data_IF_299337460242
#
_entry.id   IF_299337460242
#
_cell.length_a   1.000
_cell.length_b   1.000
_cell.length_c   1.000
_cell.angle_alpha   90.00
_cell.angle_beta   90.00
_cell.angle_gamma   90.00
#
_symmetry.space_group_name_H-M   'P 1'
#
loop_
_entity.id
_entity.type
_entity.pdbx_description
1 polymer ?
#
# COMPACT_ATOMS: atom_id res chain seq x y z
N UNK A 1 -2.07 -9.34 10.71
CA UNK A 1 -2.87 -8.05 10.91
C UNK A 1 -3.72 -7.43 11.81
N UNK A 2 -4.67 -9.14 12.27
CA UNK A 2 -5.68 -9.21 13.25
C UNK A 2 -5.46 -8.62 14.95
N UNK A 3 -3.76 -9.05 14.36
CA UNK A 3 -3.30 -8.76 16.34
C UNK A 3 -2.94 -7.42 16.36
N UNK A 4 -2.53 -6.58 14.86
CA UNK A 4 -2.61 -5.16 15.29
C UNK A 4 -3.84 -4.62 15.30
N UNK A 5 -4.62 -4.90 15.14
CA UNK A 5 -6.82 -4.61 15.15
C UNK A 5 -6.84 -4.76 16.96
N UNK A 6 -6.26 -5.81 17.50
CA UNK A 6 -6.74 -6.82 18.35
C UNK A 6 -5.79 -5.63 19.84
N UNK A 7 -4.13 -5.52 19.47
CA UNK A 7 -3.32 -5.12 20.51
C UNK A 7 -3.22 -3.64 20.18
N UNK A 8 -3.73 -3.02 19.01
CA UNK A 8 -3.75 -1.21 18.70
C UNK A 8 -5.44 -0.84 18.34
N UNK A 9 -5.34 -0.34 17.31
CA UNK A 9 -6.69 0.85 16.37
C UNK A 9 -6.70 0.32 14.88
N UNK A 10 -7.94 -0.24 15.01
CA UNK A 10 -8.47 -0.28 13.27
C UNK A 10 -9.32 1.23 13.16
N UNK A 11 -8.29 1.47 12.01
CA UNK A 11 -8.93 3.11 11.81
C UNK A 11 -10.11 2.57 10.48
N UNK A 12 -10.90 2.70 10.89
CA UNK A 12 -12.40 1.96 9.73
C UNK A 12 -12.11 2.99 8.79
N UNK A 13 -12.01 4.66 9.15
CA UNK A 13 -12.21 5.41 7.74
C UNK A 13 -10.81 6.15 7.42
N UNK A 14 -10.44 5.02 6.58
CA UNK A 14 -8.73 5.53 6.03
C UNK A 14 -8.87 5.77 4.43
N UNK A 15 -8.90 6.81 4.25
CA UNK A 15 -8.44 7.59 2.64
C UNK A 15 -6.96 7.70 2.36
N UNK A 16 -7.02 7.30 0.92
CA UNK A 16 -5.73 8.07 0.28
C UNK A 16 -6.42 9.20 -0.48
N UNK A 17 -5.70 10.57 -0.55
CA UNK A 17 -6.31 11.27 -1.59
C UNK A 17 -6.22 11.36 -2.87
N UNK A 18 -5.33 10.53 -3.33
CA UNK A 18 -5.29 10.09 -4.99
C UNK A 18 -4.64 8.63 -4.92
N UNK A 19 -5.85 8.02 -5.71
CA UNK A 19 -5.81 6.71 -5.65
C UNK A 19 -5.09 5.95 -6.42
N UNK A 20 -3.87 6.50 -6.42
CA UNK A 20 -2.56 5.77 -7.29
C UNK A 20 -1.57 5.71 -6.83
N UNK A 21 -0.39 5.02 -7.04
CA UNK A 21 0.69 4.59 -6.08
C UNK A 21 1.66 5.86 -5.97
N UNK A 22 2.14 6.54 -7.15
CA UNK A 22 2.90 7.61 -6.75
C UNK A 22 3.27 8.87 -6.34
N UNK A 23 1.38 9.42 -6.85
CA UNK A 23 0.49 10.57 -6.18
C UNK A 23 0.31 10.04 -4.38
N UNK A 24 -0.02 8.80 -4.14
CA UNK A 24 -0.27 8.45 -3.15
C UNK A 24 0.94 8.16 -1.93
N UNK A 25 2.21 7.82 -2.03
CA UNK A 25 2.97 7.61 -1.66
C UNK A 25 4.05 9.30 -1.58
N UNK A 26 3.79 10.05 -2.64
CA UNK A 26 4.06 11.28 -2.35
C UNK A 26 3.37 11.86 -1.20
N UNK A 27 2.39 11.73 -1.17
CA UNK A 27 1.13 12.35 0.11
C UNK A 27 1.93 12.12 1.71
N UNK A 28 1.88 10.25 1.70
CA UNK A 28 2.54 9.69 2.37
C UNK A 28 3.77 10.63 3.60
N UNK A 29 4.99 10.66 2.33
CA UNK A 29 6.22 11.21 2.73
C UNK A 29 5.74 12.65 3.27
N UNK A 30 5.31 13.13 2.33
CA UNK A 30 5.67 15.24 2.44
C UNK A 30 4.23 15.58 2.98
N UNK A 31 2.97 14.79 3.55
CA UNK A 31 1.87 15.66 4.18
C UNK A 31 1.11 16.33 3.25
N UNK A 32 1.36 16.57 2.30
CA UNK A 32 0.50 17.17 1.08
C UNK A 32 -0.10 16.79 0.59
N UNK A 33 -1.11 17.32 -0.43
CA UNK A 33 -2.00 17.09 -1.61
C UNK A 33 -1.28 17.07 -2.75
N UNK A 34 -1.63 15.70 -3.97
CA UNK A 34 -0.80 15.83 -4.80
C UNK A 34 -0.68 16.85 -5.86
N UNK A 35 -1.97 17.81 -5.65
CA UNK A 35 -1.80 19.86 -6.40
C UNK A 35 -0.78 20.68 -5.59
N UNK A 36 -0.31 20.17 -4.37
CA UNK A 36 1.02 20.68 -3.79
C UNK A 36 2.40 20.04 -3.96
N UNK A 37 2.20 19.03 -3.66
CA UNK A 37 3.82 18.42 -4.07
C UNK A 37 3.79 17.86 -5.68
N UNK A 38 2.65 18.11 -6.65
CA UNK A 38 3.24 17.81 -7.87
C UNK A 38 3.43 16.51 -8.42
N UNK A 39 3.10 15.49 -7.73
CA UNK A 39 3.50 14.33 -8.31
C UNK A 39 2.17 13.66 -8.32
N UNK A 40 1.69 14.04 -9.50
CA UNK A 40 0.24 13.86 -10.02
C UNK A 40 -0.10 12.44 -10.72
N UNK A 41 0.85 12.13 -11.08
CA UNK A 41 0.50 10.45 -11.71
C UNK A 41 1.80 9.80 -11.14
N UNK A 42 1.78 8.21 -12.07
CA UNK A 42 2.81 7.17 -11.80
C UNK A 42 4.38 8.10 -13.03
N UNK A 43 4.02 8.71 -13.66
CA UNK A 43 4.96 9.59 -14.61
C UNK A 43 5.63 10.59 -14.54
N UNK A 44 4.99 11.46 -13.32
CA UNK A 44 5.15 12.81 -13.12
C UNK A 44 6.86 12.81 -12.46
N UNK A 45 7.83 13.69 -12.89
CA UNK A 45 8.95 13.75 -12.05
C UNK A 45 8.68 14.15 -10.45
N UNK A 46 9.95 13.91 -9.49
CA UNK A 46 9.62 14.43 -8.58
C UNK A 46 10.12 15.75 -8.36
N UNK A 47 9.68 16.90 -7.99
CA UNK A 47 10.18 18.32 -7.89
C UNK A 47 11.36 18.73 -7.39
N UNK A 48 12.29 19.53 -7.86
CA UNK A 48 13.38 19.45 -6.69
C UNK A 48 13.17 19.99 -5.71
N UNK A 49 13.66 19.96 -4.66
CA UNK A 49 13.34 21.04 -3.37
C UNK A 49 12.54 20.27 -2.38
N UNK A 50 11.51 19.42 -2.68
CA UNK A 50 10.44 18.43 -2.38
C UNK A 50 11.05 17.46 -1.05
N UNK A 51 10.76 17.92 -0.20
CA UNK A 51 11.02 17.52 1.52
C UNK A 51 10.56 16.45 1.83
N UNK A 52 11.08 15.32 1.95
CA UNK A 52 10.00 14.05 2.82
C UNK A 52 10.35 14.05 4.32
N UNK A 53 9.35 13.96 5.19
CA UNK A 53 9.45 13.86 6.57
C UNK A 53 10.64 13.30 7.18
N UNK A 54 11.49 11.87 6.50
CA UNK A 54 12.36 11.12 7.19
C UNK A 54 13.13 12.05 7.37
N UNK A 55 13.35 12.68 6.39
CA UNK A 55 14.75 14.25 6.57
C UNK A 55 14.66 14.87 7.55
N UNK A 56 13.25 15.19 7.92
CA UNK A 56 13.28 15.67 9.67
C UNK A 56 13.67 15.30 10.87
N UNK A 57 13.72 13.52 10.57
CA UNK A 57 13.35 12.63 11.95
C UNK A 57 15.37 12.05 11.69
N UNK A 58 16.09 12.25 10.51
CA UNK A 58 17.42 12.14 10.62
C UNK A 58 18.01 13.56 11.49
N UNK A 59 17.54 14.98 11.02
CA UNK A 59 18.02 15.82 11.64
C UNK A 59 17.91 15.98 13.07
N UNK A 60 16.71 15.20 13.37
CA UNK A 60 16.62 15.04 15.05
C UNK A 60 17.41 13.72 15.69
N UNK A 61 17.99 12.75 15.11
CA UNK A 61 18.76 11.92 15.63
C UNK A 61 18.57 10.54 15.46
N UNK A 62 17.32 10.30 14.63
CA UNK A 62 16.56 9.18 14.11
C UNK A 62 17.34 8.67 12.98
N UNK A 63 17.70 7.00 13.09
CA UNK A 63 18.56 6.56 11.99
C UNK A 63 17.20 5.94 10.88
N UNK A 64 16.95 6.26 9.83
CA UNK A 64 16.15 6.08 8.83
C UNK A 64 16.50 4.99 7.63
N UNK A 65 15.51 4.03 7.65
CA UNK A 65 15.87 3.32 6.58
C UNK A 65 14.36 2.86 5.56
N UNK A 66 14.49 2.43 4.42
CA UNK A 66 13.80 2.36 3.24
C UNK A 66 13.88 1.18 2.77
N UNK A 67 12.92 0.10 2.89
CA UNK A 67 12.79 -1.98 1.88
C UNK A 67 12.01 -1.40 0.78
N UNK A 68 11.92 -1.78 -0.17
CA UNK A 68 11.06 -2.23 -1.06
C UNK A 68 10.70 -0.74 -2.46
N UNK A 69 9.34 -0.78 -1.91
CA UNK A 69 8.59 0.10 -3.61
C UNK A 69 9.01 1.58 -3.44
N UNK A 70 9.40 1.92 -4.28
CA UNK A 70 9.23 3.64 -3.94
C UNK A 70 8.40 3.92 -5.04
N UNK A 71 8.59 3.66 -6.50
CA UNK A 71 7.68 4.39 -7.31
C UNK A 71 7.35 5.59 -7.70
N UNK A 72 8.18 6.03 -7.66
CA UNK A 72 8.28 8.06 -8.09
C UNK A 72 9.21 8.42 -8.44
N UNK A 73 9.03 9.59 -9.19
CA UNK A 73 9.90 10.12 -9.83
C UNK A 73 10.09 9.22 -11.15
N UNK A 74 11.73 9.35 -11.35
CA UNK A 74 11.95 8.89 -12.64
C UNK A 74 12.00 6.60 -12.66
N UNK A 75 12.22 6.52 -11.31
CA UNK A 75 11.68 5.46 -10.67
C UNK A 75 12.74 4.26 -10.80
N UNK A 76 13.64 5.12 -10.18
CA UNK A 76 15.00 4.10 -10.62
C UNK A 76 15.33 3.24 -10.08
N UNK A 77 14.84 3.04 -8.45
CA UNK A 77 15.41 2.74 -7.24
C UNK A 77 16.60 2.85 -7.01
N UNK A 78 16.88 3.98 -7.32
CA UNK A 78 18.27 4.75 -6.78
C UNK A 78 17.77 5.08 -5.21
N UNK A 79 18.80 4.83 -4.53
CA UNK A 79 18.99 6.11 -2.77
C UNK A 79 18.47 7.40 -2.76
N UNK A 80 17.37 7.68 -1.81
CA UNK A 80 16.37 8.98 -2.33
C UNK A 80 17.01 9.89 -0.50
N UNK A 81 16.59 10.98 -0.82
CA UNK A 81 16.54 11.81 0.63
C UNK A 81 16.07 11.68 1.65
N UNK A 82 16.65 11.43 3.10
CA UNK A 82 15.77 10.71 4.09
C UNK A 82 15.66 9.81 4.78
N UNK A 83 16.77 8.89 4.00
CA UNK A 83 17.15 7.69 4.26
C UNK A 83 18.56 7.24 4.54
N UNK A 84 19.32 7.19 6.03
CA UNK A 84 19.92 6.24 6.37
C UNK A 84 20.67 4.84 5.55
N UNK A 85 19.54 4.08 5.44
CA UNK A 85 19.67 2.65 4.58
C UNK A 85 18.98 2.92 3.46
N UNK A 86 19.13 2.15 2.72
CA UNK A 86 18.58 2.40 1.33
C UNK A 86 18.70 0.58 0.86
N UNK A 87 17.41 0.09 0.68
CA UNK A 87 17.43 -1.12 -0.44
C UNK A 87 15.60 -1.30 -1.50
N UNK A 88 15.75 -0.52 -2.12
CA UNK A 88 14.58 -0.46 -3.43
C UNK A 88 15.23 -1.06 -4.17
N UNK A 89 13.88 -1.22 -5.47
CA UNK A 89 14.00 -1.50 -6.42
C UNK A 89 13.20 -0.86 -7.72
N UNK A 90 13.58 -1.17 -9.00
CA UNK A 90 13.03 -0.71 -10.10
C UNK A 90 11.69 -0.80 -10.14
N UNK A 91 10.91 0.00 -10.37
CA UNK A 91 9.49 0.04 -10.53
C UNK A 91 8.58 -0.56 -9.72
N UNK A 92 7.79 -1.47 -10.33
CA UNK A 92 7.06 -2.56 -9.67
C UNK A 92 7.49 -3.75 -8.90
N UNK A 93 9.27 -3.92 -8.97
CA UNK A 93 9.70 -5.04 -8.68
C UNK A 93 9.40 -5.97 -9.04
N UNK A 94 10.09 -7.31 -8.48
CA UNK A 94 9.70 -8.98 -8.81
C UNK A 94 9.23 -9.59 -7.48
N UNK A 95 8.62 -10.54 -7.55
CA UNK A 95 8.30 -11.39 -6.28
C UNK A 95 9.49 -12.20 -5.74
N UNK A 96 10.24 -12.72 -6.88
CA UNK A 96 11.04 -13.66 -6.94
C UNK A 96 12.34 -13.50 -7.45
N UNK A 97 13.23 -13.61 -6.79
CA UNK A 97 14.95 -13.66 -7.31
C UNK A 97 14.71 -11.64 -7.32
N UNK A 98 14.29 -10.59 -6.68
CA UNK A 98 14.45 -9.68 -6.94
C UNK A 98 15.72 -9.12 -6.86
N UNK A 99 15.84 -8.11 -8.14
CA UNK A 99 16.98 -6.89 -7.89
C UNK A 99 17.06 -6.08 -7.24
N UNK A 100 18.00 -5.54 -6.41
CA UNK A 100 17.91 -4.54 -5.32
C UNK A 100 18.46 -3.77 -5.11
N UNK A 101 18.80 -2.22 -5.33
CA UNK A 101 19.32 -1.35 -5.13
C UNK A 101 19.92 -1.55 -3.76
N UNK A 102 21.18 -1.53 -3.30
CA UNK A 102 21.29 -1.55 -1.50
C UNK A 102 22.35 -0.34 -1.34
N UNK A 103 21.82 1.15 -1.09
CA UNK A 103 22.83 1.77 -0.93
C UNK A 103 23.44 2.58 -1.30
N UNK A 104 22.80 2.02 -3.49
CA UNK A 104 23.76 2.60 -4.68
C UNK A 104 24.12 1.48 -5.37
N UNK A 105 24.88 0.19 -5.22
CA UNK A 105 24.99 -0.95 -5.09
C UNK A 105 23.53 -1.76 -5.29
N UNK A 106 23.70 -2.69 -6.63
CA UNK A 106 22.90 -3.56 -7.29
C UNK A 106 23.19 -4.75 -6.92
N UNK A 107 22.27 -5.49 -6.35
CA UNK A 107 22.14 -6.75 -5.70
C UNK A 107 21.31 -7.72 -6.62
N UNK A 108 21.79 -8.96 -7.23
CA UNK A 108 20.65 -9.57 -7.57
C UNK A 108 20.65 -11.32 -7.57
N UNK A 109 19.48 -11.56 -6.62
CA UNK A 109 19.12 -12.55 -5.34
C UNK A 109 18.53 -13.58 -6.55
N UNK A 110 18.69 -14.77 -6.04
CA UNK A 110 18.53 -16.28 -6.62
C UNK A 110 17.98 -17.04 -6.01
N UNK A 111 17.91 -18.41 -6.70
CA UNK A 111 17.71 -19.42 -5.60
C UNK A 111 15.95 -19.45 -5.06
N UNK A 112 15.25 -18.69 -5.85
CA UNK A 112 14.09 -18.69 -5.34
C UNK A 112 13.77 -17.54 -4.14
N UNK A 113 14.65 -16.81 -3.74
CA UNK A 113 14.25 -15.90 -3.18
C UNK A 113 13.25 -15.13 -2.90
N UNK A 114 12.29 -15.04 -2.17
CA UNK A 114 10.97 -14.44 -2.02
C UNK A 114 11.16 -12.69 -1.64
N UNK A 115 10.99 -12.36 -2.22
CA UNK A 115 11.17 -10.18 -1.75
C UNK A 115 10.24 -9.80 -0.68
N UNK A 116 9.07 -10.34 -0.50
CA UNK A 116 8.50 -9.77 1.22
C UNK A 116 9.38 -10.26 2.30
N UNK A 117 9.87 -11.86 2.12
CA UNK A 117 10.71 -11.94 3.27
C UNK A 117 11.88 -11.40 3.59
N UNK A 118 12.44 -11.41 1.98
CA UNK A 118 13.90 -10.97 2.11
C UNK A 118 13.61 -9.59 2.61
N UNK A 119 13.05 -8.77 2.85
CA UNK A 119 12.70 -7.47 2.87
C UNK A 119 12.10 -7.02 4.69
N UNK A 120 11.60 -8.38 5.00
CA UNK A 120 11.11 -8.24 6.29
C UNK A 120 12.64 -8.48 7.22
N UNK A 121 13.39 -9.65 6.65
CA UNK A 121 14.38 -9.96 7.40
C UNK A 121 15.61 -8.40 7.17
N UNK A 122 15.88 -8.38 5.85
CA UNK A 122 16.78 -6.72 6.33
C UNK A 122 15.91 -5.50 7.38
N UNK A 123 14.54 -5.31 7.19
CA UNK A 123 14.29 -4.71 8.00
C UNK A 123 14.16 -5.19 9.54
N UNK A 124 14.38 -6.11 9.96
CA UNK A 124 14.21 -6.91 11.31
C UNK A 124 16.29 -6.63 11.65
N UNK A 125 17.01 -6.91 10.79
CA UNK A 125 18.22 -6.38 11.21
C UNK A 125 18.69 -5.15 11.02
N UNK A 126 18.07 -4.28 10.52
CA UNK A 126 18.69 -2.64 10.50
C UNK A 126 17.69 -2.38 12.09
N UNK A 127 16.61 -3.11 12.18
CA UNK A 127 16.16 -2.33 14.02
C UNK A 127 16.96 -2.71 15.08
N UNK A 128 17.66 -3.99 15.03
CA UNK A 128 18.62 -4.78 15.12
C UNK A 128 20.03 -3.87 15.49
N UNK A 129 20.09 -3.69 14.52
CA UNK A 129 21.26 -2.95 15.01
C UNK A 129 21.43 -1.21 15.08
N UNK A 130 20.01 -0.76 15.22
CA UNK A 130 19.74 0.70 15.88
C UNK A 130 19.50 0.13 17.19
N UNK A 131 19.14 -0.94 17.62
CA UNK A 131 18.97 -0.99 18.85
C UNK A 131 19.94 -1.04 20.06
N UNK A 132 21.32 -2.50 19.60
CA UNK A 132 22.22 -2.26 19.54
C UNK A 132 23.23 -0.81 20.07
N UNK A 133 22.85 0.14 18.95
CA UNK A 133 23.85 1.25 19.00
C UNK A 133 22.59 2.57 19.37
N UNK A 134 21.79 1.99 20.61
CA UNK A 134 21.20 2.81 21.27
C UNK A 134 20.54 4.39 20.37
N UNK A 135 19.96 3.80 19.25
CA UNK A 135 19.37 4.57 18.48
C UNK A 135 17.99 4.58 18.35
N UNK A 136 17.18 5.87 18.11
CA UNK A 136 15.78 5.73 17.82
C UNK A 136 15.79 5.28 16.31
N UNK A 137 14.72 4.91 15.98
CA UNK A 137 14.85 4.39 14.21
C UNK A 137 13.49 4.80 13.58
N UNK A 138 13.59 4.83 12.54
CA UNK A 138 12.41 4.48 11.09
C UNK A 138 12.73 4.02 10.44
N UNK A 139 11.42 3.18 10.37
CA UNK A 139 11.46 2.26 9.01
C UNK A 139 10.39 2.14 8.03
N UNK A 140 10.47 2.48 6.87
CA UNK A 140 9.78 2.26 5.97
C UNK A 140 9.67 0.76 5.28
N UNK A 141 8.76 -0.27 5.49
CA UNK A 141 8.82 -1.57 4.81
C UNK A 141 7.78 -1.49 3.87
N UNK A 142 7.78 -1.09 2.89
CA UNK A 142 6.93 -0.99 1.57
C UNK A 142 7.32 -2.30 0.88
N UNK A 143 6.18 -3.04 1.09
CA UNK A 143 6.29 -4.43 0.21
C UNK A 143 5.92 -4.03 -1.39
N UNK A 144 6.18 -4.72 -2.13
CA UNK A 144 5.62 -5.01 -3.37
C UNK A 144 4.24 -5.48 -3.49
N UNK A 145 3.65 -6.46 -2.37
CA UNK A 145 2.78 -7.07 -2.34
C UNK A 145 1.44 -6.13 -1.39
N UNK A 146 0.53 -5.99 -2.22
CA UNK A 146 -0.23 -7.10 -3.34
C UNK A 146 -0.26 -5.97 -4.79
N UNK A 147 0.63 -6.20 -5.41
CA UNK A 147 0.55 -5.54 -6.46
C UNK A 147 0.82 -6.95 -7.79
N UNK A 148 0.13 -6.42 -8.85
CA UNK A 148 0.06 -7.06 -10.31
C UNK A 148 1.76 -7.40 -10.62
N UNK A 149 2.02 -8.85 -10.91
CA UNK A 149 1.15 -9.89 -11.12
C UNK A 149 1.33 -10.77 -9.61
N UNK A 150 0.30 -10.79 -9.65
CA UNK A 150 0.39 -11.88 -7.91
C UNK A 150 1.09 -13.09 -8.01
N UNK A 151 1.88 -13.00 -7.47
CA UNK A 151 2.91 -14.18 -7.27
C UNK A 151 3.10 -14.48 -5.68
N UNK A 152 2.10 -15.53 -4.88
CA UNK A 152 2.01 -16.04 -3.66
C UNK A 152 3.53 -16.61 -3.28
N UNK A 153 3.99 -16.48 -2.25
CA UNK A 153 5.04 -17.35 -1.45
C UNK A 153 4.35 -19.16 -1.84
N UNK A 154 5.88 -19.70 -2.36
CA UNK A 154 5.56 -21.32 -2.37
C UNK A 154 4.59 -21.98 -0.98
N UNK A 155 5.01 -21.69 0.48
CA UNK A 155 4.15 -21.86 1.65
C UNK A 155 2.73 -21.52 1.27
N UNK A 156 2.44 -20.56 0.46
CA UNK A 156 1.20 -20.47 0.07
C UNK A 156 0.22 -20.33 -0.61
N UNK A 157 1.29 -21.10 -1.81
CA UNK A 157 0.57 -21.50 -3.14
C UNK A 157 -0.81 -22.19 -3.11
N UNK A 158 -1.94 -21.67 -3.56
CA UNK A 158 -3.22 -23.05 -3.46
C UNK A 158 -3.61 -22.90 -2.08
N UNK A 159 -3.50 -22.39 -1.08
CA UNK A 159 -4.30 -22.17 0.40
C UNK A 159 -5.84 -21.98 0.02
N UNK A 160 -6.00 -21.38 -0.78
CA UNK A 160 -7.44 -20.93 -0.95
C UNK A 160 -8.58 -21.39 -2.36
N UNK A 161 -7.61 -22.54 -2.87
CA UNK A 161 -8.05 -23.31 -4.04
C UNK A 161 -9.79 -23.58 -3.70
N UNK A 162 -10.15 -24.29 -2.30
CA UNK A 162 -11.57 -25.14 -2.03
C UNK A 162 -12.13 -23.32 -1.41
N UNK A 163 -11.76 -22.71 -1.36
CA UNK A 163 -12.69 -21.28 -1.09
C UNK A 163 -13.46 -20.85 -2.13
N UNK A 164 -14.83 -20.62 -1.32
CA UNK A 164 -16.18 -20.16 -3.02
C UNK A 164 -15.30 -18.60 -2.25
N UNK A 165 -15.78 -18.13 -3.59
CA UNK A 165 -15.50 -16.74 -3.86
C UNK A 165 -16.92 -16.14 -4.09
N UNK A 166 -17.11 -15.04 -3.25
CA UNK A 166 -18.62 -14.43 -3.16
C UNK A 166 -18.22 -12.83 -4.34
N UNK A 167 -18.90 -13.02 -5.88
CA UNK A 167 -18.87 -11.74 -6.45
C UNK A 167 -19.46 -10.32 -5.61
N UNK A 168 -18.88 -9.09 -6.14
CA UNK A 168 -19.20 -7.84 -5.35
C UNK A 168 -20.39 -7.70 -5.84
N UNK A 169 -20.67 -7.01 -4.85
CA UNK A 169 -22.48 -7.35 -4.83
C UNK A 169 -23.47 -5.79 -6.06
N UNK A 170 -22.06 -5.13 -6.18
CA UNK A 170 -22.37 -3.99 -7.76
C UNK A 170 -21.15 -4.19 -8.88
N UNK A 171 -20.86 -5.71 -8.47
CA UNK A 171 -20.60 -5.67 -9.77
C UNK A 171 -21.41 -5.72 -10.99
N UNK A 172 -23.06 -5.65 -11.08
CA UNK A 172 -23.89 -5.52 -12.31
C UNK A 172 -24.47 -4.14 -11.62
N UNK A 173 -23.62 -3.16 -10.81
CA UNK A 173 -24.32 -2.14 -10.63
C UNK A 173 -24.11 -1.12 -11.60
N UNK A 174 -25.92 -0.35 -12.15
CA UNK A 174 -25.21 0.62 -13.46
C UNK A 174 -24.45 1.82 -13.13
N UNK A 175 -23.90 2.21 -13.89
CA UNK A 175 -22.95 3.36 -13.94
C UNK A 175 -23.99 4.24 -14.26
N UNK A 176 -24.52 5.28 -13.88
CA UNK A 176 -25.16 6.58 -13.89
C UNK A 176 -26.70 6.22 -14.26
N UNK A 177 -27.04 4.83 -13.97
CA UNK A 177 -28.46 4.50 -13.80
C UNK A 177 -29.13 3.95 -15.69
N UNK A 178 -28.24 3.21 -15.89
CA UNK A 178 -28.73 2.25 -17.03
C UNK A 178 -29.19 1.10 -16.48
N UNK A 179 -30.26 0.66 -17.19
CA UNK A 179 -31.30 0.08 -16.61
C UNK A 179 -31.03 -1.25 -17.37
N UNK A 180 -30.23 -1.83 -17.85
CA UNK A 180 -30.18 -2.74 -18.75
C UNK A 180 -28.43 -3.45 -18.69
N UNK A 181 -27.95 -4.20 -17.23
CA UNK A 181 -26.71 -4.46 -17.30
C UNK A 181 -26.46 -6.08 -17.85
N UNK A 182 -25.77 -6.53 -19.09
CA UNK A 182 -25.47 -7.48 -19.45
C UNK A 182 -25.56 -8.81 -18.08
N UNK A 183 -26.40 -9.59 -18.07
CA UNK A 183 -25.61 -10.69 -17.11
C UNK A 183 -24.37 -11.32 -17.74
N UNK A 184 -23.65 -11.90 -16.87
CA UNK A 184 -22.43 -12.42 -16.84
C UNK A 184 -22.99 -13.81 -17.13
N UNK A 185 -22.12 -14.05 -18.61
CA UNK A 185 -22.04 -14.93 -19.07
C UNK A 185 -22.08 -16.40 -17.96
N UNK A 186 -23.13 -17.28 -17.53
CA UNK A 186 -22.85 -18.19 -16.64
C UNK A 186 -21.97 -19.13 -17.08
N UNK A 187 -21.46 -19.49 -18.51
CA UNK A 187 -20.99 -20.56 -19.40
C UNK A 187 -19.06 -19.76 -18.73
N UNK A 188 -18.97 -18.90 -19.20
CA UNK A 188 -17.40 -18.19 -19.18
C UNK A 188 -17.00 -17.40 -18.37
N UNK A 189 -17.69 -17.07 -17.43
CA UNK A 189 -17.33 -16.14 -16.07
C UNK A 189 -17.20 -14.98 -16.75
N UNK A 190 -17.46 -14.29 -17.87
CA UNK A 190 -17.21 -12.96 -18.60
C UNK A 190 -17.92 -12.07 -18.54
N UNK A 191 -18.33 -10.72 -18.54
CA UNK A 191 -19.03 -9.66 -18.76
C UNK A 191 -19.51 -9.87 -20.48
N UNK A 192 -20.19 -8.79 -20.54
CA UNK A 192 -20.08 -8.84 -22.10
C UNK A 192 -19.06 -7.81 -21.57
N UNK A 193 -18.52 -7.43 -23.41
CA UNK A 193 -17.64 -6.14 -23.46
C UNK A 193 -17.98 -5.09 -23.11
N UNK A 194 -16.57 -4.41 -22.40
CA UNK A 194 -17.02 -3.04 -22.12
C UNK A 194 -17.69 -2.31 -23.11
N UNK A 195 -18.20 -2.51 -24.43
CA UNK A 195 -18.56 -1.64 -25.40
C UNK A 195 -19.67 -1.78 -25.80
N UNK A 196 -20.30 -3.06 -25.00
CA UNK A 196 -21.61 -3.85 -24.83
C UNK A 196 -22.36 -2.78 -23.75
N UNK A 197 -21.53 -2.80 -22.47
CA UNK A 197 -22.21 -2.22 -21.21
C UNK A 197 -22.44 -1.06 -21.02
N UNK A 198 -21.88 -0.20 -21.87
CA UNK A 198 -22.11 1.41 -21.61
C UNK A 198 -22.48 2.09 -22.78
N UNK A 199 -23.03 1.34 -24.13
CA UNK A 199 -23.14 2.17 -25.32
C UNK A 199 -22.04 3.46 -25.31
N UNK A 200 -21.66 3.50 -26.48
CA UNK A 200 -20.41 4.48 -26.60
C UNK A 200 -20.96 5.72 -26.25
N UNK A 201 -22.05 6.35 -26.26
CA UNK A 201 -22.45 7.63 -26.16
C UNK A 201 -22.83 8.25 -24.54
N UNK A 202 -22.82 7.03 -23.53
CA UNK A 202 -22.65 7.30 -22.26
C UNK A 202 -21.96 7.51 -20.75
N UNK A 203 -21.18 6.51 -21.52
CA UNK A 203 -19.29 6.81 -20.69
C UNK A 203 -18.86 7.80 -20.67
N UNK A 204 -18.11 8.39 -19.69
CA UNK A 204 -17.24 9.26 -19.69
C UNK A 204 -16.14 8.91 -20.71
N UNK A 205 -15.36 9.96 -20.75
CA UNK A 205 -14.16 9.75 -21.53
C UNK A 205 -12.92 8.88 -21.10
N UNK A 206 -13.01 9.44 -19.31
CA UNK A 206 -12.23 8.75 -18.43
C UNK A 206 -12.42 7.47 -18.22
N UNK A 207 -13.54 6.88 -17.87
CA UNK A 207 -14.75 5.64 -17.95
C UNK A 207 -13.88 4.69 -19.39
N UNK A 208 -14.24 5.33 -20.63
CA UNK A 208 -13.70 4.23 -21.33
C UNK A 208 -12.07 4.61 -21.57
N UNK A 209 -11.15 5.59 -21.34
CA UNK A 209 -10.06 5.46 -21.29
C UNK A 209 -9.39 4.22 -20.59
N UNK A 210 -9.70 4.07 -19.14
CA UNK A 210 -9.50 3.03 -18.63
C UNK A 210 -9.99 1.71 -18.64
N UNK A 211 -10.81 1.67 -18.77
CA UNK A 211 -11.44 0.49 -20.01
C UNK A 211 -10.38 -0.42 -20.92
N UNK A 212 -10.60 0.48 -21.73
CA UNK A 212 -9.44 0.49 -22.57
C UNK A 212 -7.81 0.40 -22.52
N UNK A 213 -7.40 0.88 -21.90
CA UNK A 213 -5.91 1.03 -21.44
C UNK A 213 -5.76 -0.23 -19.96
N UNK A 214 -6.62 -0.74 -19.44
CA UNK A 214 -6.88 -1.04 -18.25
C UNK A 214 -7.84 -2.58 -17.93
N UNK A 215 -8.44 -3.23 -19.06
CA UNK A 215 -8.33 -4.52 -19.60
C UNK A 215 -10.08 -4.61 -18.39
N UNK A 216 -10.72 -3.34 -18.38
CA UNK A 216 -11.65 -3.35 -17.49
C UNK A 216 -12.86 -3.77 -17.80
N UNK A 217 -13.64 -4.88 -17.44
CA UNK A 217 -14.67 -5.58 -17.50
C UNK A 217 -15.19 -6.76 -18.02
N UNK A 218 -13.95 -7.54 -18.49
CA UNK A 218 -13.90 -9.02 -19.12
C UNK A 218 -13.76 -9.92 -17.92
N UNK A 219 -14.05 -9.70 -16.66
CA UNK A 219 -14.20 -10.91 -15.74
C UNK A 219 -12.62 -11.06 -15.25
N UNK A 220 -11.72 -10.88 -16.61
CA UNK A 220 -10.26 -11.24 -16.33
C UNK A 220 -9.33 -9.68 -15.85
N UNK A 221 -8.32 -10.44 -15.73
CA UNK A 221 -7.69 -9.70 -15.28
C UNK A 221 -6.27 -9.88 -15.66
N UNK A 222 -5.50 -9.52 -16.84
CA UNK A 222 -4.80 -9.56 -17.83
C UNK A 222 -4.72 -11.14 -18.38
N UNK A 223 -5.95 -11.39 -19.19
CA UNK A 223 -6.39 -12.50 -19.55
C UNK A 223 -6.53 -13.42 -18.76
N UNK A 224 -6.74 -13.71 -17.66
CA UNK A 224 -6.78 -14.38 -16.60
C UNK A 224 -8.16 -15.07 -15.79
N UNK A 225 -8.72 -15.83 -15.53
CA UNK A 225 -10.29 -15.85 -15.20
C UNK A 225 -10.10 -15.16 -13.51
N UNK A 226 -11.34 -14.23 -13.17
CA UNK A 226 -11.23 -13.56 -11.92
C UNK A 226 -10.97 -14.14 -10.51
N UNK A 227 -11.97 -15.26 -10.59
CA UNK A 227 -11.49 -16.09 -9.35
C UNK A 227 -10.02 -16.38 -9.38
N UNK A 228 -9.17 -16.73 -10.51
CA UNK A 228 -8.03 -17.44 -10.33
C UNK A 228 -7.37 -15.89 -9.58
N UNK A 229 -7.30 -14.71 -10.00
CA UNK A 229 -6.33 -13.69 -10.15
C UNK A 229 -6.99 -12.86 -7.99
N UNK A 230 -8.28 -13.43 -8.34
CA UNK A 230 -8.30 -13.09 -6.67
C UNK A 230 -7.88 -13.98 -5.62
N UNK A 231 -7.72 -15.25 -5.95
CA UNK A 231 -7.36 -16.43 -4.90
C UNK A 231 -5.89 -16.07 -4.78
N UNK A 232 -5.09 -15.50 -6.21
CA UNK A 232 -3.46 -15.14 -6.37
C UNK A 232 -3.20 -13.65 -5.77
N UNK A 233 -3.96 -12.86 -5.49
CA UNK A 233 -3.92 -12.27 -4.80
C UNK A 233 -4.37 -12.43 -3.21
N UNK A 234 -5.39 -13.16 -3.06
CA UNK A 234 -5.33 -13.16 -1.12
C UNK A 234 -4.33 -13.93 -1.13
N UNK A 235 -3.73 -14.88 -1.86
CA UNK A 235 -2.58 -15.85 -1.42
C UNK A 235 -1.50 -15.05 -1.10
N UNK A 236 -1.12 -14.21 -2.01
CA UNK A 236 0.06 -12.78 -2.21
C UNK A 236 0.32 -12.16 -0.86
N UNK A 237 -0.86 -11.91 -0.55
CA UNK A 237 -1.68 -11.24 0.96
C UNK A 237 -0.55 -12.00 1.89
N UNK A 238 -0.92 -13.54 2.18
CA UNK A 238 -0.36 -14.27 2.97
C UNK A 238 0.70 -13.53 3.67
N UNK A 239 2.03 -13.16 2.80
CA UNK A 239 3.37 -13.19 2.86
C UNK A 239 2.99 -11.97 3.79
N UNK A 240 2.35 -10.90 3.40
CA UNK A 240 2.55 -9.37 3.66
C UNK A 240 2.21 -9.51 5.49
N UNK A 241 0.92 -10.43 5.47
CA UNK A 241 0.41 -10.40 6.88
C UNK A 241 1.69 -11.52 7.71
N UNK A 242 2.17 -12.37 7.52
CA UNK A 242 3.56 -13.09 8.12
C UNK A 242 4.20 -12.17 8.58
N UNK A 243 5.08 -11.20 7.35
CA UNK A 243 5.99 -9.96 7.58
C UNK A 243 5.64 -8.86 8.76
N UNK A 244 4.02 -8.71 8.57
CA UNK A 244 3.76 -7.73 9.98
C UNK A 244 4.24 -8.75 11.03
N UNK A 245 3.61 -9.89 11.33
CA UNK A 245 3.52 -10.42 12.45
C UNK A 245 4.78 -10.92 12.67
N UNK A 246 6.11 -11.27 11.80
CA UNK A 246 7.70 -11.66 12.81
C UNK A 246 8.21 -9.97 13.07
N UNK A 247 7.92 -8.81 12.19
CA UNK A 247 7.93 -7.36 12.97
C UNK A 247 7.47 -7.45 14.47
N UNK A 248 6.28 -7.55 14.81
CA UNK A 248 5.90 -7.34 15.74
C UNK A 248 6.25 -8.22 17.19
N UNK A 249 6.54 -9.71 16.45
CA UNK A 249 7.48 -10.69 17.38
C UNK A 249 8.72 -10.06 17.99
N UNK A 250 9.45 -9.90 16.51
CA UNK A 250 10.95 -9.10 17.43
C UNK A 250 10.77 -7.77 18.09
N UNK A 251 9.71 -6.98 17.63
CA UNK A 251 9.79 -5.47 18.60
C UNK A 251 9.41 -6.31 20.09
N UNK A 252 8.54 -6.96 20.35
CA UNK A 252 8.35 -7.81 21.25
C UNK A 252 9.84 -8.63 22.26
N UNK A 253 10.22 -9.48 21.44
CA UNK A 253 11.66 -10.29 21.85
C UNK A 253 12.73 -9.40 21.77
N UNK A 254 13.06 -8.21 21.19
CA UNK A 254 13.35 -6.91 21.48
C UNK A 254 13.36 -6.22 23.02
N UNK A 255 11.82 -5.88 23.25
CA UNK A 255 11.79 -5.28 24.42
C UNK A 255 11.70 -3.64 24.09
N UNK A 256 10.98 -3.31 22.44
CA UNK A 256 11.11 -2.41 21.62
C UNK A 256 9.62 -1.83 21.77
N UNK A 257 8.54 -3.28 22.23
CA UNK A 257 7.25 -3.00 21.49
C UNK A 257 6.59 -1.59 22.46
N UNK A 258 6.84 -1.38 23.23
CA UNK A 258 5.72 -0.09 24.02
C UNK A 258 6.45 0.77 23.87
N UNK A 259 7.54 0.93 22.87
CA UNK A 259 8.16 2.45 22.66
C UNK A 259 8.22 2.60 20.95
N UNK A 260 7.43 1.73 20.24
CA UNK A 260 7.64 1.36 18.62
C UNK A 260 5.94 1.64 18.29
N UNK A 261 5.84 3.39 17.28
CA UNK A 261 4.74 2.88 16.68
C UNK A 261 4.55 2.10 15.31
N UNK A 262 4.07 1.41 15.29
CA UNK A 262 3.71 0.65 14.18
C UNK A 262 2.55 1.12 13.71
N UNK A 263 2.57 1.53 11.91
CA UNK A 263 1.57 1.58 11.24
C UNK A 263 1.41 0.58 10.04
N UNK A 264 0.47 0.05 9.86
CA UNK A 264 -0.05 -0.69 8.40
C UNK A 264 -1.33 -0.05 7.90
N UNK A 265 -0.40 0.37 6.22
CA UNK A 265 -1.35 0.75 5.77
C UNK A 265 -1.53 0.15 3.49
N UNK A 266 -2.28 0.46 3.24
CA UNK A 266 -2.04 0.58 1.65
C UNK A 266 -1.89 1.76 0.93
N UNK A 267 -1.30 2.00 0.02
CA UNK A 267 -1.11 2.91 -0.88
C UNK A 267 -2.14 3.41 -1.96
N UNK A 268 -3.06 2.63 -2.02
CA UNK A 268 -4.30 2.63 -2.64
C UNK A 268 -5.09 1.70 -2.69
N UNK A 269 -6.34 1.20 -2.68
CA UNK A 269 -7.41 0.66 -2.50
C UNK A 269 -7.27 0.05 -4.08
N UNK A 270 -8.67 -0.94 -4.21
CA UNK A 270 -8.25 -1.98 -5.53
C UNK A 270 -9.98 -2.12 -5.72
N UNK A 271 -10.61 -2.34 -7.18
CA UNK A 271 -11.92 -3.03 -7.60
C UNK A 271 -11.45 -4.31 -7.93
N UNK A 272 -12.47 -4.69 -7.39
CA UNK A 272 -12.35 -6.58 -7.99
C UNK A 272 -13.60 -6.60 -8.43
N UNK A 273 -14.45 -5.98 -9.45
CA UNK A 273 -15.37 -5.89 -10.05
C UNK A 273 -16.61 -5.07 -9.57
N UNK A 274 -16.51 -4.05 -8.34
CA UNK A 274 -17.27 -3.73 -7.89
C UNK A 274 -17.34 -2.30 -8.95
N UNK A 275 -18.94 -2.04 -9.44
CA UNK A 275 -19.35 -1.24 -10.44
C UNK A 275 -19.25 -1.27 -11.84
N UNK A 276 -18.67 -2.69 -11.57
CA UNK A 276 -18.25 -3.33 -13.42
C UNK A 276 -16.53 -3.17 -13.43
N UNK A 277 -15.85 -2.57 -12.90
CA UNK A 277 -14.21 -2.00 -12.56
C UNK A 277 -13.47 -3.12 -12.13
N UNK A 278 -12.28 -2.98 -13.02
CA UNK A 278 -10.84 -3.60 -11.88
C UNK A 278 -9.91 -2.50 -12.06
N UNK A 279 -9.03 -2.76 -11.02
CA UNK A 279 -8.03 -1.80 -11.06
C UNK A 279 -8.63 -0.58 -9.62
N UNK A 280 -7.84 0.39 -9.83
CA UNK A 280 -7.91 1.76 -9.32
C UNK A 280 -7.92 3.15 -9.93
N UNK A 281 -8.07 4.17 -9.65
CA UNK A 281 -8.04 5.26 -9.55
C UNK A 281 -9.30 6.25 -10.04
N UNK A 282 -10.37 5.24 -9.62
CA UNK A 282 -11.80 6.24 -9.52
C UNK A 282 -12.11 6.83 -8.08
N UNK A 283 -12.84 7.16 -7.85
CA UNK A 283 -13.40 7.84 -6.53
C UNK A 283 -14.64 6.98 -5.73
N UNK A 284 -14.08 5.74 -6.07
CA UNK A 284 -15.51 4.89 -5.12
C UNK A 284 -14.55 4.48 -4.20
N UNK A 285 -15.61 4.11 -2.91
CA UNK A 285 -14.68 3.83 -1.57
C UNK A 285 -13.55 2.40 -1.49
N UNK A 286 -13.82 1.91 -2.76
CA UNK A 286 -12.88 0.32 -2.98
C UNK A 286 -11.93 0.61 -3.54
N UNK A 287 -11.79 1.53 -4.14
CA UNK A 287 -10.16 2.62 -4.58
C UNK A 287 -9.85 3.03 -3.91
N UNK A 288 -10.61 3.87 -2.94
CA UNK A 288 -10.37 5.30 -2.06
C UNK A 288 -9.32 4.75 -0.86
N UNK A 289 -10.30 3.91 -0.10
CA UNK A 289 -10.37 3.61 0.92
C UNK A 289 -9.54 2.36 1.32
N UNK A 290 -8.58 2.43 2.54
CA UNK A 290 -7.36 1.62 2.33
C UNK A 290 -7.58 0.90 3.68
N UNK A 291 -6.98 -0.18 4.12
CA UNK A 291 -7.12 -0.59 5.65
C UNK A 291 -5.84 0.30 6.45
N UNK A 292 -5.86 0.73 7.16
CA UNK A 292 -5.08 1.15 8.05
C UNK A 292 -5.46 0.59 9.73
N UNK A 293 -4.19 0.17 10.09
CA UNK A 293 -3.93 -0.57 11.47
C UNK A 293 -2.74 -0.08 12.61
N UNK A 294 -2.21 0.92 13.73
CA UNK A 294 -1.92 1.17 14.19
C UNK A 294 -2.16 0.87 15.94
N UNK A 295 -0.47 0.41 16.35
CA UNK A 295 -0.14 -0.05 16.84
C UNK A 295 0.80 0.31 18.21
N UNK A 296 0.58 0.51 19.28
CA UNK A 296 2.01 0.81 19.79
C UNK A 296 1.38 1.34 21.87
N UNK A 297 1.80 -0.24 22.01
CA UNK A 297 1.02 -0.68 23.90
C UNK A 297 1.44 0.42 24.79
N UNK A 298 2.50 1.05 24.90
CA UNK A 298 2.67 2.16 25.42
C UNK A 298 2.43 3.54 25.29
N UNK A 299 1.52 3.28 24.23
CA UNK A 299 1.00 4.90 24.33
C UNK A 299 -0.72 4.74 23.78
N UNK A 300 -1.08 3.84 23.72
CA UNK A 300 -2.44 3.46 24.20
C UNK A 300 -3.02 1.89 24.25
N UNK A 301 -4.25 1.88 24.68
CA UNK A 301 -4.85 0.52 25.10
C UNK A 301 -5.38 0.01 23.30
N UNK A 302 -5.20 -1.28 23.25
CA UNK A 302 -5.58 -1.93 21.89
C UNK A 302 -6.93 -2.16 22.18
N UNK A 303 -7.53 -2.64 20.87
CA UNK A 303 -9.22 -3.17 20.94
C UNK A 303 -10.15 -1.68 19.96
N UNK A 304 -9.42 -0.60 19.95
CA UNK A 304 -10.06 0.45 19.36
C UNK A 304 -10.39 0.36 18.37
N UNK A 305 -12.25 0.76 17.78
CA UNK A 305 -12.08 1.03 16.46
C UNK A 305 -12.19 2.85 16.24
N UNK A 306 -11.56 3.38 15.16
CA UNK A 306 -11.81 4.88 15.11
C UNK A 306 -12.48 4.39 13.59
N UNK A 307 -13.91 5.13 14.55
CA UNK A 307 -14.80 6.05 13.16
C UNK A 307 -14.72 7.21 12.75
N UNK A 308 -13.72 8.14 13.02
CA UNK A 308 -13.12 9.40 12.36
C UNK A 308 -12.67 8.82 11.42
N UNK A 309 -12.50 9.91 10.21
CA UNK A 309 -11.93 9.98 9.01
C UNK A 309 -10.61 10.23 9.03
N UNK A 310 -9.67 9.49 8.42
CA UNK A 310 -8.22 10.28 8.44
C UNK A 310 -7.80 9.46 7.07
N UNK A 311 -6.65 10.39 6.75
CA UNK A 311 -5.92 10.91 5.33
C UNK A 311 -4.58 10.27 5.40
N UNK A 312 -4.36 9.95 4.24
CA UNK A 312 -3.01 9.63 3.91
C UNK A 312 -1.86 10.57 4.21
N UNK A 313 -2.63 11.55 3.57
CA UNK A 313 -1.25 13.23 4.90
C UNK A 313 -1.30 13.65 5.83
N UNK A 314 -2.18 12.73 6.71
CA UNK A 314 -2.29 12.69 7.85
C UNK A 314 -1.21 11.95 8.65
N UNK A 315 -0.63 10.99 7.71
CA UNK A 315 0.37 10.27 8.26
C UNK A 315 2.04 10.90 8.46
N UNK A 316 2.40 11.50 7.65
CA UNK A 316 3.26 12.44 8.07
C UNK A 316 3.07 13.17 9.16
N UNK A 317 2.38 14.12 9.45
CA UNK A 317 2.31 14.61 10.94
C UNK A 317 1.92 13.88 12.29
N UNK A 318 1.92 12.60 12.00
CA UNK A 318 1.21 12.27 12.96
C UNK A 318 2.68 11.70 13.84
N UNK A 319 3.52 11.11 12.51
CA UNK A 319 4.83 9.81 12.94
C UNK A 319 5.77 11.35 13.23
N UNK A 320 5.93 12.70 13.12
CA UNK A 320 6.40 13.69 13.64
C UNK A 320 6.20 14.51 15.13
N UNK A 321 4.91 14.11 15.21
CA UNK A 321 4.02 14.12 16.86
C UNK A 321 4.37 13.12 17.66
N UNK A 322 4.65 11.74 17.36
CA UNK A 322 5.18 10.44 18.05
C UNK A 322 6.71 10.71 17.86
N UNK A 323 7.53 11.04 17.26
CA UNK A 323 8.45 11.69 17.90
C UNK A 323 9.18 12.91 18.34
N UNK A 324 7.68 13.59 18.51
CA UNK A 324 8.15 15.00 19.67
C UNK A 324 8.77 16.23 19.17
N UNK A 325 7.93 16.27 17.52
CA UNK A 325 8.61 17.14 16.21
C UNK A 325 7.38 17.76 16.21
N UNK A 326 7.29 19.08 15.97
CA UNK A 326 6.34 20.07 15.29
C UNK A 326 5.75 19.38 13.41
N UNK A 327 4.69 19.48 12.92
CA UNK A 327 4.55 19.20 11.86
C UNK A 327 5.37 20.22 11.13
N UNK A 328 5.82 20.05 9.86
CA UNK A 328 6.42 21.15 9.11
C UNK A 328 5.44 21.73 8.57
N UNK A 329 5.55 23.29 8.20
CA UNK A 329 4.89 24.22 7.78
C UNK A 329 4.23 23.79 6.45
N UNK A 330 5.01 22.78 5.43
CA UNK A 330 4.36 22.54 4.04
C UNK A 330 3.06 21.21 4.22
N UNK A 331 2.91 21.06 5.23
CA UNK A 331 2.42 19.65 6.10
C UNK A 331 0.79 20.25 6.15
N UNK A 332 -0.21 19.70 5.32
CA UNK A 332 -1.80 19.92 5.27
C UNK A 332 -2.73 19.28 6.32
N UNK A 333 -1.76 17.84 6.40
CA UNK A 333 -2.80 16.75 7.42
C UNK A 333 -2.68 17.36 8.68
N UNK A 334 -3.17 16.54 9.36
CA UNK A 334 -3.61 16.69 11.12
C UNK A 334 -2.81 15.40 11.39
N UNK A 335 -2.36 15.29 13.15
CA UNK A 335 -2.24 14.29 13.52
C UNK A 335 -3.22 13.50 14.49
N UNK A 336 -3.43 11.89 13.99
CA UNK A 336 -4.12 11.60 14.51
C UNK A 336 -3.96 10.62 16.11
N UNK A 337 -2.64 10.95 16.46
CA UNK A 337 -2.57 10.39 17.82
C UNK A 337 -4.03 10.77 18.96
N UNK A 338 -4.63 12.24 18.74
CA UNK A 338 -5.20 12.06 19.89
C UNK A 338 -6.49 11.29 19.59
N UNK A 339 -6.45 10.98 18.46
CA UNK A 339 -7.81 9.94 18.28
C UNK A 339 -7.67 8.85 18.93
N UNK A 340 -6.23 8.13 19.30
CA UNK A 340 -5.77 6.81 19.96
C UNK A 340 -5.63 7.20 21.07
N UNK A 341 -5.71 7.98 21.67
CA UNK A 341 -5.77 8.04 23.34
C UNK A 341 -6.69 8.08 24.22
#
# INVERSE_FOLDING_TARGET
MDRMAKEGAHIKNAFVTTSLSSPSRASILTGMYSHSHKVVDNTAPLPEGLIFFPQYLQENGYKTAFFGKWHMGNDSGAPQPGFDHWEGFKGQGEYYNPRINTNGEWIQYKDSTYVTDLLTEHAILFMKNQKQADKPFFVYLSHKGVHDNFSAAKRHKDCYKDKELVLPQTINTPYYGVKDLPTIHEETGKAASGKDYYGEKMSPNWVKNQRESWHGVDYSYHGRPWDVQVRKYCETLRSVDESIGSVLDYLKEAGLDDNTLVIYMGDNGFAWGEHGLIDKRQFYEESVRVPMLVRCPGLFEGGKVIENMVQNVDVAPTIMACAGLDKAKQMVGYSFLPLLR
#
